data_IF_366550729005
#
_entry.id   IF_366550729005
#
_cell.length_a   1.000
_cell.length_b   1.000
_cell.length_c   1.000
_cell.angle_alpha   90.00
_cell.angle_beta   90.00
_cell.angle_gamma   90.00
#
_symmetry.space_group_name_H-M   'P 1'
#
loop_
_entity.id
_entity.type
_entity.pdbx_description
1 polymer ?
#
# COMPACT_ATOMS: atom_id res chain seq x y z
N UNK A 1 15.96 8.78 -4.42
CA UNK A 1 15.34 7.19 -3.79
C UNK A 1 16.59 6.81 -3.43
N UNK A 2 17.80 6.84 -4.36
CA UNK A 2 19.35 6.51 -3.98
C UNK A 2 19.43 6.15 -2.60
N UNK A 3 19.97 7.73 -2.03
CA UNK A 3 20.07 7.71 -0.45
C UNK A 3 19.00 6.73 0.31
N UNK A 4 17.71 6.59 0.13
CA UNK A 4 16.76 6.48 0.68
C UNK A 4 17.35 4.69 0.79
N UNK A 5 17.47 4.04 -0.37
CA UNK A 5 17.65 2.57 -0.32
C UNK A 5 18.82 2.35 0.58
N UNK A 6 19.93 2.94 0.18
CA UNK A 6 21.40 2.78 0.50
C UNK A 6 21.46 2.90 2.20
N UNK A 7 20.45 3.86 2.53
CA UNK A 7 20.47 3.82 4.28
C UNK A 7 19.34 2.90 4.77
N UNK A 8 18.45 2.16 4.17
CA UNK A 8 17.80 1.23 4.40
C UNK A 8 18.21 -0.25 4.58
N UNK A 9 19.05 -0.49 3.94
CA UNK A 9 19.88 -1.18 3.86
C UNK A 9 20.66 -1.97 5.53
N UNK A 10 20.74 -1.16 6.43
CA UNK A 10 20.68 -1.22 7.34
C UNK A 10 19.35 -1.57 8.47
N UNK A 11 19.39 -3.24 9.22
CA UNK A 11 18.79 -3.64 9.75
C UNK A 11 17.57 -2.95 10.59
N UNK A 12 18.50 -1.90 10.95
CA UNK A 12 18.31 -1.02 12.47
C UNK A 12 17.08 0.10 12.10
N UNK A 13 17.68 0.35 10.43
CA UNK A 13 16.57 1.47 9.93
C UNK A 13 15.41 1.12 9.21
N UNK A 14 14.37 2.56 9.25
CA UNK A 14 13.43 1.89 8.60
C UNK A 14 12.09 3.08 7.82
N UNK A 15 11.97 2.35 6.96
CA UNK A 15 10.95 3.61 5.93
C UNK A 15 10.16 3.74 6.78
N UNK A 16 9.33 4.97 6.37
CA UNK A 16 7.99 5.81 7.25
C UNK A 16 7.11 6.03 6.04
N UNK A 17 6.38 4.88 6.48
CA UNK A 17 4.85 5.07 5.92
C UNK A 17 3.24 5.22 6.33
N UNK A 18 3.68 6.22 6.85
CA UNK A 18 2.19 6.75 7.68
C UNK A 18 2.44 6.18 9.19
N UNK A 19 3.73 5.39 9.49
CA UNK A 19 3.94 4.64 10.98
C UNK A 19 2.96 4.10 11.67
N UNK A 20 1.42 3.78 11.21
CA UNK A 20 0.20 2.69 11.87
C UNK A 20 0.82 1.74 12.25
N UNK A 21 1.89 0.86 12.26
CA UNK A 21 2.04 -0.53 12.67
C UNK A 21 3.46 -0.22 12.92
N UNK A 22 4.40 0.77 12.61
CA UNK A 22 5.43 1.30 13.38
C UNK A 22 5.64 1.19 14.55
N UNK A 23 4.44 1.96 14.99
CA UNK A 23 3.29 2.76 16.65
C UNK A 23 3.87 1.70 17.40
N UNK A 24 3.16 0.64 17.08
CA UNK A 24 3.02 -0.63 17.75
C UNK A 24 3.91 -1.70 18.10
N UNK A 25 5.12 -1.52 17.51
CA UNK A 25 6.45 -2.18 17.80
C UNK A 25 7.24 -1.95 18.82
N UNK A 26 7.92 -2.90 19.36
CA UNK A 26 8.88 -2.48 19.87
C UNK A 26 10.37 -1.96 19.85
N UNK A 27 10.55 -2.28 18.91
CA UNK A 27 11.74 -2.32 18.16
C UNK A 27 12.07 -0.87 18.19
N UNK A 28 13.96 -0.82 18.69
CA UNK A 28 14.55 0.25 18.14
C UNK A 28 14.94 0.74 16.90
N UNK A 29 14.65 2.06 16.74
CA UNK A 29 14.72 1.93 14.96
C UNK A 29 16.37 3.15 15.23
N UNK A 30 17.15 2.92 14.47
CA UNK A 30 18.18 3.55 14.38
C UNK A 30 17.98 5.13 13.42
N UNK A 31 17.39 4.68 12.14
CA UNK A 31 16.88 5.84 11.44
C UNK A 31 15.70 5.59 10.82
N UNK A 32 14.78 6.86 11.15
CA UNK A 32 13.27 7.01 9.85
C UNK A 32 13.77 7.47 9.28
N UNK A 33 13.68 6.92 7.73
CA UNK A 33 13.93 7.29 6.49
C UNK A 33 12.47 7.61 5.76
N UNK A 34 12.29 8.98 5.73
CA UNK A 34 11.16 10.07 5.47
C UNK A 34 11.12 9.49 3.81
N UNK A 35 10.06 9.37 2.75
CA UNK A 35 10.03 9.46 1.67
C UNK A 35 9.16 10.97 1.25
N UNK A 36 8.65 11.47 2.14
CA UNK A 36 8.00 12.72 1.72
C UNK A 36 8.27 13.45 0.94
N UNK A 37 10.07 13.94 0.94
CA UNK A 37 10.64 14.67 -0.06
C UNK A 37 10.45 14.42 -0.91
N UNK A 38 10.31 12.83 -1.85
CA UNK A 38 10.27 12.70 -2.76
C UNK A 38 9.24 12.72 -3.55
N UNK A 39 7.84 13.13 -3.07
CA UNK A 39 6.76 13.04 -2.98
C UNK A 39 6.60 13.47 -4.47
N UNK A 40 6.80 14.92 -4.83
CA UNK A 40 6.17 15.51 -6.40
C UNK A 40 7.43 15.50 -7.46
N UNK A 41 8.64 14.81 -6.99
CA UNK A 41 9.62 14.29 -7.91
C UNK A 41 8.43 13.39 -8.56
N UNK A 42 8.39 12.31 -7.54
CA UNK A 42 8.23 10.46 -7.90
C UNK A 42 6.43 10.25 -7.74
N UNK A 43 6.09 11.54 -8.00
CA UNK A 43 4.50 11.26 -7.55
C UNK A 43 4.04 10.02 -6.52
N UNK A 44 4.68 10.31 -5.70
CA UNK A 44 4.61 8.74 -4.16
C UNK A 44 3.43 9.01 -3.54
N UNK A 45 2.55 10.33 -3.50
CA UNK A 45 0.97 10.45 -2.71
C UNK A 45 0.29 10.76 -3.82
N UNK A 46 0.36 10.48 -5.02
CA UNK A 46 -0.10 10.22 -5.76
C UNK A 46 -1.41 9.17 -6.76
N UNK A 47 -2.40 9.34 -7.42
CA UNK A 47 -3.42 8.01 -7.89
C UNK A 47 -3.28 8.50 -9.64
N UNK A 48 -2.35 8.33 -10.38
CA UNK A 48 -2.74 8.52 -11.49
C UNK A 48 -3.61 7.51 -12.26
N UNK A 49 -4.00 7.45 -13.31
CA UNK A 49 -5.14 7.33 -13.87
C UNK A 49 -4.85 7.58 -15.45
N UNK A 50 -4.61 6.37 -16.54
CA UNK A 50 -4.57 6.50 -17.69
C UNK A 50 -5.36 5.61 -18.29
N UNK A 51 -5.98 5.60 -19.90
CA UNK A 51 -6.67 4.35 -20.34
C UNK A 51 -6.25 3.00 -20.24
N UNK A 52 -5.16 2.36 -19.82
CA UNK A 52 -4.68 1.18 -19.62
C UNK A 52 -4.61 0.90 -17.91
N UNK A 53 -4.09 2.31 -17.19
CA UNK A 53 -3.98 1.63 -16.08
C UNK A 53 -4.02 2.82 -14.91
N UNK A 54 -4.22 2.58 -13.65
CA UNK A 54 -3.44 3.04 -12.51
C UNK A 54 -2.45 3.32 -11.78
N UNK A 55 -1.55 3.79 -11.62
CA UNK A 55 -0.46 3.77 -10.88
C UNK A 55 -0.59 4.82 -9.56
N UNK A 56 -0.63 4.11 -8.43
CA UNK A 56 -0.83 4.15 -7.36
C UNK A 56 0.75 4.28 -6.55
N UNK A 57 1.42 5.68 -6.06
CA UNK A 57 1.95 6.26 -5.11
C UNK A 57 2.30 5.52 -3.85
N UNK A 58 3.39 4.78 -3.38
CA UNK A 58 3.35 3.78 -2.13
C UNK A 58 3.19 4.67 -1.24
N UNK A 59 3.12 6.15 -1.14
CA UNK A 59 2.69 7.33 0.26
C UNK A 59 1.21 7.73 -0.27
N UNK A 60 0.23 7.63 -0.94
CA UNK A 60 -1.02 7.20 -0.88
C UNK A 60 -1.51 7.07 -0.02
N UNK A 61 -2.35 7.28 0.64
CA UNK A 61 -3.15 7.06 2.20
C UNK A 61 -4.35 6.44 1.96
N UNK A 62 -4.51 5.59 2.48
CA UNK A 62 -6.10 5.05 2.92
C UNK A 62 -7.27 5.74 2.60
N UNK A 63 -7.00 6.96 2.68
CA UNK A 63 -8.08 7.98 2.69
C UNK A 63 -8.29 8.36 1.37
N UNK A 64 -6.90 8.83 0.65
CA UNK A 64 -7.29 9.06 -0.75
C UNK A 64 -7.55 7.81 -1.39
N UNK A 65 -7.59 6.13 -1.15
CA UNK A 65 -7.74 5.62 -1.61
C UNK A 65 -9.34 4.87 -1.82
N UNK A 66 -9.92 5.57 -0.54
CA UNK A 66 -11.20 5.63 0.20
C UNK A 66 -12.30 6.59 -1.10
N UNK A 67 -11.40 7.54 -1.35
CA UNK A 67 -12.18 8.81 -1.75
C UNK A 67 -11.94 8.92 -3.20
N UNK A 68 -10.78 8.37 -3.83
CA UNK A 68 -10.80 8.41 -5.22
C UNK A 68 -11.62 7.50 -6.05
N UNK A 69 -12.51 8.67 -7.01
CA UNK A 69 -13.41 8.74 -7.77
C UNK A 69 -13.50 7.62 -8.57
N UNK A 70 -12.54 7.58 -9.23
CA UNK A 70 -11.94 6.49 -10.67
C UNK A 70 -11.93 5.24 -10.29
N UNK A 71 -11.33 5.15 -9.58
CA UNK A 71 -10.96 3.65 -9.11
C UNK A 71 -11.84 3.13 -8.26
N UNK A 72 -12.43 4.04 -7.68
CA UNK A 72 -13.74 3.34 -6.55
C UNK A 72 -14.98 2.78 -7.70
N UNK A 73 -15.02 3.94 -9.14
CA UNK A 73 -16.00 3.62 -9.89
C UNK A 73 -15.83 2.48 -11.20
N UNK A 74 -14.54 2.10 -11.24
CA UNK A 74 -13.85 1.11 -12.16
C UNK A 74 -14.06 -0.41 -10.86
N UNK A 75 -13.52 -0.46 -10.10
CA UNK A 75 -13.69 -1.66 -8.90
C UNK A 75 -15.54 -1.56 -8.72
N UNK A 76 -16.29 -0.81 -9.08
CA UNK A 76 -17.51 -1.01 -8.40
C UNK A 76 -18.05 -0.63 -6.90
N UNK A 77 -17.09 0.26 -6.18
CA UNK A 77 -16.73 0.42 -4.58
C UNK A 77 -16.07 -0.37 -4.29
N UNK A 78 -15.23 -1.73 -4.33
CA UNK A 78 -14.92 -3.00 -3.69
C UNK A 78 -13.78 -1.96 -2.89
N UNK A 79 -12.78 -0.89 -3.33
CA UNK A 79 -11.66 -0.60 -3.01
C UNK A 79 -12.08 0.41 -1.58
N UNK A 80 -12.75 0.89 -2.02
CA UNK A 80 -13.64 2.11 -0.65
C UNK A 80 -13.88 0.51 0.52
N UNK A 81 -15.11 -0.14 0.38
CA UNK A 81 -15.32 -1.44 0.93
C UNK A 81 -14.01 -1.76 1.65
N UNK A 82 -12.78 -2.32 0.97
CA UNK A 82 -11.85 -2.88 1.43
C UNK A 82 -11.06 -1.91 2.85
N UNK A 83 -11.42 -0.50 2.81
CA UNK A 83 -10.58 0.28 3.44
C UNK A 83 -11.72 0.95 4.61
N UNK A 84 -12.74 1.55 4.27
CA UNK A 84 -13.55 2.09 4.85
C UNK A 84 -13.68 1.69 6.49
N UNK A 85 -13.40 0.37 6.95
CA UNK A 85 -13.58 -0.37 8.08
C UNK A 85 -12.21 -0.46 8.80
N UNK A 86 -10.71 -0.14 8.36
CA UNK A 86 -9.45 -0.41 8.82
C UNK A 86 -9.83 0.80 9.87
N UNK A 87 -9.96 0.69 11.49
CA UNK A 87 -9.79 1.64 12.15
C UNK A 87 -10.40 2.70 12.36
N UNK A 88 -10.19 4.19 11.90
CA UNK A 88 -11.32 5.36 12.07
C UNK A 88 -10.60 6.22 10.84
N UNK A 89 -10.81 7.28 10.14
CA UNK A 89 -10.65 8.36 9.47
C UNK A 89 -9.38 9.05 9.62
N UNK A 90 -8.94 9.30 10.92
CA UNK A 90 -7.42 9.85 11.50
C UNK A 90 -6.87 8.82 11.08
N UNK A 91 -6.61 7.54 11.59
CA UNK A 91 -5.65 6.16 11.44
C UNK A 91 -5.42 6.37 9.67
N UNK A 92 -6.86 6.26 8.63
CA UNK A 92 -6.30 6.40 7.42
C UNK A 92 -6.08 7.54 6.45
N UNK A 93 -6.20 8.83 7.12
CA UNK A 93 -5.39 9.69 6.70
C UNK A 93 -3.71 9.69 6.80
N UNK A 94 -3.13 8.51 7.78
CA UNK A 94 -1.47 8.50 8.08
C UNK A 94 -0.89 7.37 7.47
N UNK A 95 -1.75 6.44 7.12
CA UNK A 95 -1.69 4.87 6.64
C UNK A 95 -1.50 4.87 5.21
N UNK A 96 -0.41 3.90 4.64
CA UNK A 96 0.02 4.35 3.42
C UNK A 96 -0.59 3.03 2.40
N UNK A 97 -0.47 3.38 1.84
CA UNK A 97 -0.61 1.77 0.50
C UNK A 97 0.46 1.32 0.55
N UNK A 98 1.71 1.77 0.33
CA UNK A 98 2.88 1.05 0.50
C UNK A 98 3.39 0.66 1.70
N UNK A 99 3.05 0.74 2.96
CA UNK A 99 3.26 0.28 3.97
C UNK A 99 2.27 -0.79 4.82
N UNK A 100 0.99 -0.89 3.79
CA UNK A 100 -0.08 -1.99 3.62
C UNK A 100 0.09 -2.68 2.91
N UNK A 101 0.92 -2.70 2.02
CA UNK A 101 1.38 -3.80 1.10
C UNK A 101 2.96 -4.36 1.25
N UNK A 102 3.97 -3.77 1.36
CA UNK A 102 5.52 -4.11 1.84
C UNK A 102 5.25 -5.27 3.09
N UNK A 103 3.94 -5.01 4.04
CA UNK A 103 4.49 -5.83 5.15
C UNK A 103 4.23 -7.09 4.82
N UNK A 104 3.61 -7.73 3.66
CA UNK A 104 2.92 -8.85 2.90
C UNK A 104 2.34 -9.76 4.26
N UNK A 105 1.28 -8.99 4.87
CA UNK A 105 0.62 -9.28 6.17
C UNK A 105 -0.86 -9.90 5.80
N UNK A 106 -1.06 -11.90 5.72
CA UNK A 106 -1.93 -11.86 5.25
C UNK A 106 -3.29 -11.17 6.03
N UNK A 107 -3.41 -10.35 6.61
CA UNK A 107 -5.09 -9.98 7.66
C UNK A 107 -4.83 -8.49 6.60
N UNK A 108 -4.11 -7.71 5.49
CA UNK A 108 -4.24 -6.96 4.74
C UNK A 108 -5.48 -6.74 3.80
N UNK A 109 -6.57 -6.08 4.23
CA UNK A 109 -7.55 -6.21 3.83
C UNK A 109 -7.00 -5.05 2.21
N UNK A 110 -5.89 -4.32 2.43
CA UNK A 110 -5.50 -3.60 1.29
C UNK A 110 -4.70 -4.79 -0.16
N UNK A 111 -3.92 -5.62 0.64
CA UNK A 111 -3.24 -6.52 -0.14
C UNK A 111 -4.24 -7.68 -0.71
N UNK A 112 -5.18 -7.56 0.25
CA UNK A 112 -6.38 -8.93 -0.24
C UNK A 112 -7.06 -8.14 -1.56
N UNK A 113 -7.41 -7.15 -1.09
CA UNK A 113 -7.97 -5.85 -2.63
C UNK A 113 -7.19 -6.54 -3.41
N UNK A 114 -5.82 -6.08 -3.49
CA UNK A 114 -5.09 -5.86 -4.65
C UNK A 114 -4.79 -6.90 -5.26
N UNK A 115 -4.54 -7.94 -4.57
CA UNK A 115 -4.50 -9.45 -5.28
C UNK A 115 -5.33 -10.11 -6.16
N UNK A 116 -6.70 -9.64 -5.50
CA UNK A 116 -7.97 -9.89 -6.50
C UNK A 116 -7.89 -9.21 -8.10
N UNK A 117 -7.03 -8.75 -8.49
CA UNK A 117 -6.73 -7.94 -10.02
C UNK A 117 -5.68 -8.23 -10.27
N UNK A 118 -5.23 -7.80 -11.71
CA UNK A 118 -4.15 -7.71 -12.56
C UNK A 118 -3.40 -7.02 -11.89
N UNK A 119 -2.61 -7.05 -10.69
CA UNK A 119 -1.77 -5.69 -10.22
C UNK A 119 -0.14 -6.09 -10.30
N UNK A 120 0.57 -5.16 -10.13
CA UNK A 120 2.12 -5.21 -9.96
C UNK A 120 2.52 -4.17 -9.63
N UNK A 121 3.55 -4.39 -8.51
CA UNK A 121 4.75 -3.26 -7.90
C UNK A 121 5.63 -3.01 -8.79
N UNK A 122 5.92 -1.92 -8.39
CA UNK A 122 7.48 -1.48 -8.59
C UNK A 122 8.08 -1.45 -7.47
N UNK A 123 9.16 -1.86 -7.82
CA UNK A 123 10.28 -2.04 -6.42
C UNK A 123 11.36 -1.57 -6.81
N UNK A 124 12.40 -0.09 -6.33
CA UNK A 124 13.58 0.86 -6.49
C UNK A 124 14.41 -0.25 -7.10
N UNK A 125 14.93 -1.21 -6.99
CA UNK A 125 15.98 -2.62 -7.15
C UNK A 125 15.17 -3.31 -7.79
N UNK A 126 14.55 -3.91 -7.75
CA UNK A 126 13.63 -5.60 -8.06
C UNK A 126 12.89 -5.06 -8.94
N UNK A 127 12.70 -3.74 -9.36
CA UNK A 127 12.13 -3.42 -11.05
C UNK A 127 10.65 -3.88 -11.12
N UNK A 128 9.87 -4.30 -11.85
CA UNK A 128 8.41 -4.68 -11.72
C UNK A 128 8.16 -6.06 -11.43
N UNK A 129 7.13 -6.61 -10.77
CA UNK A 129 7.09 -7.86 -10.23
C UNK A 129 5.68 -7.88 -9.91
N UNK A 130 5.20 -8.80 -10.73
CA UNK A 130 3.60 -9.32 -10.02
C UNK A 130 3.11 -8.95 -8.43
N UNK A 131 2.10 -8.59 -8.29
CA UNK A 131 1.71 -8.38 -6.86
C UNK A 131 1.25 -9.87 -6.03
N UNK A 132 0.97 -10.90 -7.07
CA UNK A 132 1.11 -12.43 -6.56
C UNK A 132 2.70 -12.89 -5.95
N UNK A 133 3.66 -12.83 -7.03
CA UNK A 133 4.73 -12.91 -6.68
C UNK A 133 5.74 -11.99 -5.48
N UNK A 134 5.17 -10.92 -5.73
CA UNK A 134 6.09 -10.01 -4.38
C UNK A 134 5.13 -10.57 -3.10
N UNK A 135 3.85 -10.53 -3.06
CA UNK A 135 3.48 -10.87 -1.81
C UNK A 135 4.31 -12.66 -1.19
N UNK A 136 4.53 -13.14 -2.15
CA UNK A 136 5.48 -14.79 -1.57
C UNK A 136 7.09 -14.58 -1.33
N UNK A 137 7.24 -13.44 -2.03
CA UNK A 137 8.82 -13.19 -2.06
C UNK A 137 9.25 -13.00 -0.16
N UNK A 138 10.49 -13.57 0.11
CA UNK A 138 10.76 -12.85 1.04
C UNK A 138 11.08 -11.58 1.80
N UNK A 139 10.87 -11.22 2.70
CA UNK A 139 10.96 -9.76 3.15
C UNK A 139 12.46 -9.86 3.02
N UNK A 140 12.76 -7.89 2.54
CA UNK A 140 13.82 -7.66 1.64
C UNK A 140 14.19 -6.03 2.01
N UNK A 141 14.62 -5.33 1.85
CA UNK A 141 15.54 -4.28 2.51
C UNK A 141 15.13 -3.38 0.69
N UNK A 142 14.47 -3.72 0.17
CA UNK A 142 13.83 -2.60 -1.06
C UNK A 142 12.92 -1.64 -0.53
N UNK A 143 12.75 -0.95 -1.37
CA UNK A 143 11.49 0.19 -1.48
C UNK A 143 10.70 0.05 -2.62
N UNK A 144 9.44 -0.44 -1.99
CA UNK A 144 7.91 -0.39 -3.16
C UNK A 144 7.80 1.44 -3.22
N UNK A 145 7.94 1.37 -4.71
CA UNK A 145 7.58 2.86 -5.35
C UNK A 145 5.90 3.32 -5.35
N UNK A 146 5.62 2.39 -6.00
CA UNK A 146 4.33 2.28 -6.67
C UNK A 146 3.25 0.85 -6.61
N UNK A 147 1.88 0.83 -6.74
CA UNK A 147 1.54 -0.13 -6.79
C UNK A 147 0.82 0.01 -8.56
N UNK A 148 0.93 -0.56 -9.59
CA UNK A 148 0.07 -0.40 -10.65
C UNK A 148 -0.99 -1.53 -10.86
N UNK A 149 -1.98 -0.88 -11.49
CA UNK A 149 -3.13 -2.08 -11.49
C UNK A 149 -3.54 -1.81 -12.76
N UNK A 150 -4.05 -3.06 -13.82
CA UNK A 150 -3.70 -3.21 -15.03
C UNK A 150 -5.52 -2.83 -15.29
N UNK A 151 -6.05 -1.92 -16.18
CA UNK A 151 -7.75 -1.85 -16.48
C UNK A 151 -7.84 -3.37 -17.19
N UNK A 152 -8.18 -3.81 -17.02
CA UNK A 152 -9.54 -5.33 -17.27
C UNK A 152 -10.77 -4.92 -17.04
N UNK A 153 -11.66 -5.85 -17.63
CA UNK A 153 -12.88 -6.09 -17.93
C UNK A 153 -13.08 -6.98 -16.20
N UNK A 154 -13.32 -5.91 -15.66
CA UNK A 154 -13.59 -6.85 -14.15
C UNK A 154 -15.42 -6.58 -13.46
N UNK A 155 -15.52 -6.82 -12.59
CA UNK A 155 -16.67 -7.30 -11.71
C UNK A 155 -16.42 -7.58 -10.07
N UNK A 156 -16.40 -6.67 -10.00
CA UNK A 156 -15.79 -6.58 -8.28
C UNK A 156 -17.07 -6.49 -7.06
N UNK A 157 -16.94 -7.23 -5.60
CA UNK A 157 -17.56 -7.17 -4.30
C UNK A 157 -16.06 -7.30 -3.77
N UNK A 158 -16.22 -6.34 -2.40
CA UNK A 158 -15.38 -6.70 -1.34
C UNK A 158 -16.28 -6.81 0.47
N UNK A 159 -16.24 -8.18 0.55
CA UNK A 159 -16.40 -8.50 2.05
C UNK A 159 -16.00 -8.49 3.11
N UNK A 160 -15.64 -8.43 4.34
CA UNK A 160 -14.81 -9.18 5.45
C UNK A 160 -15.61 -9.39 6.60
N UNK A 161 -15.29 -10.29 7.66
CA UNK A 161 -15.70 -10.70 8.20
C UNK A 161 -14.97 -10.13 9.65
N UNK A 162 -15.21 -9.29 10.57
CA UNK A 162 -14.18 -8.96 11.79
C UNK A 162 -15.26 -9.48 12.69
N UNK A 163 -14.50 -9.93 14.10
CA UNK A 163 -15.23 -9.91 15.32
C UNK A 163 -15.64 -8.61 16.21
N UNK A 164 -15.19 -7.46 16.02
CA UNK A 164 -15.19 -6.44 15.97
C UNK A 164 -15.40 -5.22 14.86
N UNK A 165 -15.94 -4.49 14.60
CA UNK A 165 -16.12 -2.81 13.85
C UNK A 165 -14.58 -3.06 13.35
N UNK A 166 -13.82 -2.95 13.99
CA UNK A 166 -11.88 -2.38 14.01
C UNK A 166 -11.17 -3.34 14.30
N UNK A 167 -11.52 -4.80 14.27
CA UNK A 167 -10.51 -5.59 14.17
C UNK A 167 -9.90 -5.97 13.35
N UNK A 168 -8.92 -7.07 12.77
CA UNK A 168 -8.66 -7.58 11.74
C UNK A 168 -9.71 -8.27 10.68
N UNK A 169 -9.61 -8.75 9.79
CA UNK A 169 -10.38 -9.60 9.40
C UNK A 169 -10.14 -10.93 9.63
N UNK A 170 -11.13 -11.38 10.36
CA UNK A 170 -10.72 -13.13 10.47
C UNK A 170 -10.43 -13.86 8.68
N UNK A 171 -11.90 -13.11 8.32
CA UNK A 171 -12.01 -13.80 6.59
C UNK A 171 -12.42 -12.54 5.39
#
# INVERSE_FOLDING_TARGET
LEQAYELNQSKTNRILGGTGWLKMGDHSIGKAIDLTPLNEELKLNMIEENEKEFRIGCMVTLRQLEKNAALNAYTNGAVRESVRHIVGTQFRNCVTVGGSIFGRFGFSDVLTMFLSMDCSVELYQGGTVSLSEFANMPADNDILVRLIVQKTPLQMAYQSFRNQSTDFPVL
#
